data_IF_876388474487
#
_entry.id   IF_876388474487
#
_cell.length_a   1.000
_cell.length_b   1.000
_cell.length_c   1.000
_cell.angle_alpha   90.00
_cell.angle_beta   90.00
_cell.angle_gamma   90.00
#
_symmetry.space_group_name_H-M   'P 1'
#
loop_
_entity.id
_entity.type
_entity.pdbx_description
1 polymer ?
#
# COMPACT_ATOMS: atom_id res chain seq x y z
N UNK A 1 0.46 -1.58 17.94
CA UNK A 1 -0.52 -0.74 17.58
C UNK A 1 0.04 0.69 17.30
N UNK A 2 1.03 1.22 17.24
CA UNK A 2 1.40 2.33 16.35
C UNK A 2 1.07 2.99 15.26
N UNK A 3 1.07 1.43 14.29
CA UNK A 3 1.08 1.69 12.98
C UNK A 3 -0.64 2.47 12.31
N UNK A 4 -1.67 2.26 12.79
CA UNK A 4 -2.81 3.06 12.31
C UNK A 4 -2.44 4.50 12.77
N UNK A 5 -2.24 4.94 14.20
CA UNK A 5 -2.17 6.73 14.50
C UNK A 5 -0.70 7.13 13.73
N UNK A 6 0.04 6.54 12.96
CA UNK A 6 1.42 7.02 12.49
C UNK A 6 0.48 7.42 11.08
N UNK A 7 -0.37 6.39 10.25
CA UNK A 7 -0.71 6.71 8.90
C UNK A 7 -1.65 7.97 9.20
N UNK A 8 -2.26 7.56 10.11
CA UNK A 8 -3.48 8.81 10.73
C UNK A 8 -2.81 10.41 10.30
N UNK A 9 -1.69 10.59 11.66
CA UNK A 9 -0.71 11.42 11.81
C UNK A 9 -0.35 12.17 10.66
N UNK A 10 0.37 11.29 9.27
CA UNK A 10 0.43 11.71 8.45
C UNK A 10 -0.50 12.50 7.18
N UNK A 11 -1.50 11.43 7.07
CA UNK A 11 -2.61 11.75 6.07
C UNK A 11 -3.08 13.06 6.83
N UNK A 12 -3.32 13.70 8.53
CA UNK A 12 -3.77 14.51 8.94
C UNK A 12 -2.65 15.70 8.55
N UNK A 13 -2.09 15.54 9.41
CA UNK A 13 -0.94 16.99 9.47
C UNK A 13 -0.09 16.99 8.19
N UNK A 14 0.10 16.50 7.14
CA UNK A 14 1.57 16.37 5.96
C UNK A 14 0.48 16.22 4.75
N UNK A 15 1.34 17.22 3.82
CA UNK A 15 0.99 17.09 2.67
C UNK A 15 1.91 15.89 1.94
N UNK A 16 1.84 15.39 0.90
CA UNK A 16 2.61 14.35 0.36
C UNK A 16 3.70 14.39 0.15
N UNK A 17 4.23 15.43 -0.18
CA UNK A 17 5.43 16.26 -0.39
C UNK A 17 6.15 16.01 1.30
N UNK A 18 5.90 16.55 2.18
CA UNK A 18 6.03 16.78 3.80
C UNK A 18 6.12 14.90 4.33
N UNK A 19 5.91 14.04 3.58
CA UNK A 19 5.80 12.79 4.14
C UNK A 19 7.66 12.24 4.59
N UNK A 20 7.57 11.72 6.13
CA UNK A 20 9.05 11.02 6.15
C UNK A 20 8.67 9.71 6.25
N UNK A 21 9.33 9.64 4.84
CA UNK A 21 9.43 7.91 4.77
C UNK A 21 10.59 7.08 5.67
N UNK A 22 11.21 8.04 6.22
CA UNK A 22 12.37 7.44 7.16
C UNK A 22 11.58 6.83 8.38
N UNK A 23 10.68 8.32 8.61
CA UNK A 23 9.96 7.54 10.09
C UNK A 23 8.96 6.28 9.92
N UNK A 24 8.32 6.81 8.91
CA UNK A 24 7.31 5.55 8.60
C UNK A 24 7.80 4.27 8.30
N UNK A 25 9.10 4.11 7.62
CA UNK A 25 9.62 2.53 7.44
C UNK A 25 10.23 1.99 9.11
N UNK A 26 10.77 3.39 9.58
CA UNK A 26 11.57 2.57 10.89
C UNK A 26 10.45 2.03 11.86
N UNK A 27 9.22 2.96 11.98
CA UNK A 27 8.17 2.86 13.00
C UNK A 27 7.41 1.68 12.65
N UNK A 28 6.99 1.65 11.39
CA UNK A 28 6.43 -0.02 11.39
C UNK A 28 7.32 -1.21 11.23
N UNK A 29 8.89 -1.38 10.57
CA UNK A 29 9.72 -2.52 10.88
C UNK A 29 10.25 -2.23 12.64
N UNK A 30 9.82 -1.40 13.76
CA UNK A 30 10.11 -1.59 14.29
C UNK A 30 9.51 -2.50 15.85
N UNK A 31 10.21 -3.37 16.06
CA UNK A 31 9.81 -4.26 17.12
C UNK A 31 11.46 -4.94 18.11
N UNK A 32 10.72 -5.93 18.47
CA UNK A 32 12.06 -6.76 19.57
C UNK A 32 12.02 -8.07 18.16
N UNK A 33 13.27 -7.91 17.93
CA UNK A 33 13.86 -9.20 17.33
C UNK A 33 13.33 -10.63 17.41
N UNK A 34 12.91 -10.96 18.82
CA UNK A 34 12.33 -11.86 19.11
C UNK A 34 11.18 -12.55 19.30
N UNK A 35 10.34 -10.85 18.89
CA UNK A 35 8.79 -11.17 19.53
C UNK A 35 7.96 -10.77 17.59
N UNK A 36 7.18 -11.56 17.50
CA UNK A 36 6.57 -11.37 16.42
C UNK A 36 5.22 -10.79 16.77
N UNK A 37 5.11 -9.73 16.00
CA UNK A 37 4.07 -8.65 15.70
C UNK A 37 3.18 -8.72 14.81
N UNK A 38 1.78 -8.31 14.61
CA UNK A 38 0.65 -7.99 13.53
C UNK A 38 0.76 -6.72 13.67
N UNK A 39 0.78 -6.29 12.14
CA UNK A 39 0.80 -4.83 11.08
C UNK A 39 -0.16 -4.91 10.76
N UNK A 40 -0.61 -3.59 10.76
CA UNK A 40 -1.93 -3.32 10.47
C UNK A 40 -2.55 -1.55 9.99
N UNK A 41 -2.30 -1.50 8.76
CA UNK A 41 -2.93 -0.05 8.26
C UNK A 41 -3.89 0.86 9.52
N UNK A 42 -4.87 -0.14 9.47
CA UNK A 42 -6.02 1.11 9.79
C UNK A 42 -6.45 -0.67 10.58
N UNK A 43 -7.31 -0.10 12.16
CA UNK A 43 -8.20 -0.97 12.80
C UNK A 43 -9.70 -0.88 12.69
N UNK A 44 -10.48 -1.79 13.61
CA UNK A 44 -11.99 -1.48 14.23
C UNK A 44 -12.21 -0.46 14.19
N UNK A 45 -10.93 0.39 15.08
CA UNK A 45 -11.75 1.62 16.25
C UNK A 45 -11.33 2.70 14.67
N UNK A 46 -10.92 2.68 13.93
CA UNK A 46 -10.97 4.04 13.04
C UNK A 46 -12.13 3.76 11.92
N UNK A 47 -12.55 2.64 12.22
CA UNK A 47 -13.91 2.25 11.15
C UNK A 47 -14.92 2.61 11.94
N UNK A 48 -15.26 2.72 13.18
CA UNK A 48 -16.32 3.14 14.30
C UNK A 48 -16.65 5.04 13.89
N UNK A 49 -17.76 5.03 14.09
CA UNK A 49 -17.95 6.55 14.35
C UNK A 49 -17.72 7.53 15.33
N UNK A 50 -17.17 8.49 14.88
CA UNK A 50 -16.59 9.78 14.95
C UNK A 50 -15.01 9.61 14.61
N UNK A 51 -14.57 8.40 13.87
CA UNK A 51 -13.03 8.34 12.94
C UNK A 51 -13.18 8.05 11.23
N UNK A 52 -12.24 8.47 10.87
CA UNK A 52 -12.42 8.21 9.45
C UNK A 52 -11.35 7.14 8.96
N UNK A 53 -12.24 5.79 8.15
CA UNK A 53 -11.19 4.98 7.22
C UNK A 53 -10.11 5.59 6.62
N UNK A 54 -9.31 4.54 6.55
CA UNK A 54 -7.74 5.26 5.40
C UNK A 54 -7.99 5.43 4.09
N UNK A 55 -9.21 4.97 2.97
CA UNK A 55 -9.79 5.53 2.11
C UNK A 55 -10.47 6.99 2.72
N UNK A 56 -11.01 7.20 3.38
CA UNK A 56 -12.38 7.98 3.61
C UNK A 56 -11.31 9.44 4.15
N UNK A 57 -10.01 9.14 4.82
CA UNK A 57 -9.22 10.26 4.76
C UNK A 57 -8.28 10.63 4.01
N UNK A 58 -8.22 9.93 2.80
CA UNK A 58 -7.79 10.00 1.48
C UNK A 58 -8.37 10.66 0.22
N UNK A 59 -10.07 10.22 0.07
CA UNK A 59 -10.60 11.09 -1.06
C UNK A 59 -12.15 11.34 -0.17
N UNK A 60 -12.29 11.32 1.16
CA UNK A 60 -13.47 12.13 1.86
C UNK A 60 -14.78 11.67 0.98
N UNK A 61 -15.88 12.65 0.79
CA UNK A 61 -17.19 12.52 0.02
C UNK A 61 -16.72 12.26 -1.51
N UNK A 62 -15.55 12.38 -1.90
CA UNK A 62 -15.35 11.85 -3.30
C UNK A 62 -15.93 10.92 -3.60
N UNK A 63 -16.01 10.01 -2.82
CA UNK A 63 -15.75 8.39 -2.78
C UNK A 63 -17.38 8.23 -3.56
N UNK A 64 -18.73 9.16 -3.17
CA UNK A 64 -19.85 8.92 -3.59
C UNK A 64 -20.18 9.34 -4.99
N UNK A 65 -19.16 9.82 -5.34
CA UNK A 65 -19.66 10.81 -6.83
C UNK A 65 -18.23 10.16 -8.08
N UNK A 66 -17.25 9.11 -7.79
CA UNK A 66 -16.26 9.36 -8.61
C UNK A 66 -15.68 8.19 -8.55
N UNK A 67 -16.07 7.08 -7.74
CA UNK A 67 -16.03 6.10 -7.69
C UNK A 67 -16.51 4.88 -8.81
N UNK A 68 -17.11 5.30 -10.11
CA UNK A 68 -17.28 4.79 -11.41
C UNK A 68 -15.55 4.45 -12.07
N UNK A 69 -14.97 3.73 -12.45
CA UNK A 69 -14.11 3.44 -13.48
C UNK A 69 -13.91 4.19 -14.32
N UNK A 70 -14.81 4.93 -14.87
CA UNK A 70 -14.90 5.42 -16.15
C UNK A 70 -14.50 7.24 -16.05
N UNK A 71 -14.81 7.44 -14.44
CA UNK A 71 -14.03 8.56 -13.72
C UNK A 71 -12.85 8.84 -13.97
N UNK A 72 -12.15 10.00 -14.33
CA UNK A 72 -10.69 10.25 -14.45
C UNK A 72 -10.44 10.97 -13.10
N UNK A 73 -11.16 11.56 -11.97
CA UNK A 73 -11.01 12.01 -10.72
C UNK A 73 -9.55 11.92 -10.10
N UNK A 74 -8.50 12.82 -10.38
CA UNK A 74 -7.43 12.90 -9.93
C UNK A 74 -7.26 12.86 -8.55
N UNK A 75 -7.91 13.50 -7.61
CA UNK A 75 -8.31 13.07 -6.24
C UNK A 75 -8.62 11.81 -5.86
N UNK A 76 -9.32 10.74 -6.68
CA UNK A 76 -9.59 9.54 -6.53
C UNK A 76 -8.24 8.84 -6.84
N UNK A 77 -8.08 9.09 -8.41
CA UNK A 77 -6.82 8.28 -8.47
C UNK A 77 -5.63 8.40 -7.54
N UNK A 78 -5.47 9.35 -7.08
CA UNK A 78 -4.16 9.76 -5.99
C UNK A 78 -4.66 8.93 -5.09
N UNK A 79 -5.94 8.63 -4.12
CA UNK A 79 -6.68 8.10 -3.27
C UNK A 79 -6.17 6.72 -3.39
N UNK A 80 -6.81 6.03 -4.70
CA UNK A 80 -6.33 4.70 -4.73
C UNK A 80 -5.13 4.53 -4.68
N UNK A 81 -3.89 5.24 -5.36
CA UNK A 81 -2.84 4.84 -5.30
C UNK A 81 -1.88 4.60 -3.82
N UNK A 82 -2.24 5.79 -3.24
CA UNK A 82 -1.81 5.63 -1.58
C UNK A 82 -2.40 4.90 -0.79
N UNK A 83 -3.67 4.60 -1.15
CA UNK A 83 -4.50 2.78 -0.28
C UNK A 83 -3.75 1.84 -0.32
N UNK A 84 -3.17 1.74 -1.78
CA UNK A 84 -2.24 0.26 -1.81
C UNK A 84 -0.98 0.54 -1.57
N UNK A 85 -0.60 1.46 -1.78
CA UNK A 85 0.95 1.78 -1.33
C UNK A 85 1.24 1.42 0.53
N UNK A 86 0.14 2.41 1.23
CA UNK A 86 0.67 2.28 2.56
C UNK A 86 0.05 0.68 2.89
N UNK A 87 -0.81 0.12 2.70
CA UNK A 87 -0.64 -1.19 2.58
C UNK A 87 0.11 -2.07 2.06
N UNK A 88 0.58 -1.66 1.03
CA UNK A 88 2.45 -2.57 0.62
C UNK A 88 3.00 -2.38 1.48
N UNK A 89 3.29 -1.21 1.88
CA UNK A 89 4.42 -0.70 2.95
C UNK A 89 4.36 -1.35 4.28
N UNK A 90 2.94 -1.22 5.04
CA UNK A 90 2.99 -2.14 6.03
C UNK A 90 2.91 -3.45 6.12
N UNK A 91 2.01 -3.93 4.78
CA UNK A 91 2.45 -5.30 4.65
C UNK A 91 3.91 -5.74 4.59
N UNK A 92 4.31 -5.76 3.98
CA UNK A 92 6.14 -5.66 3.51
C UNK A 92 6.89 -5.74 4.58
N UNK A 93 6.91 -4.63 5.46
CA UNK A 93 7.24 -4.26 6.70
C UNK A 93 7.17 -4.81 8.07
N UNK A 94 6.08 -5.95 7.84
CA UNK A 94 5.59 -6.72 9.23
C UNK A 94 6.38 -7.38 10.16
N UNK A 95 6.35 -7.40 11.04
CA UNK A 95 7.09 -8.21 12.31
C UNK A 95 6.58 -9.58 12.40
N UNK A 96 5.90 -10.23 11.72
CA UNK A 96 5.22 -11.32 12.24
C UNK A 96 3.88 -11.72 11.04
N UNK A 97 3.22 -11.21 11.00
CA UNK A 97 1.91 -11.19 10.47
C UNK A 97 0.97 -9.79 9.90
N UNK A 98 0.28 -10.21 9.18
CA UNK A 98 -0.84 -8.75 8.71
C UNK A 98 -1.82 -9.05 8.83
N UNK A 99 -2.55 -7.55 9.14
CA UNK A 99 -4.29 -7.87 9.78
C UNK A 99 -4.58 -6.62 8.74
N UNK A 100 -6.04 -7.56 8.41
CA UNK A 100 -6.88 -6.66 8.26
C UNK A 100 -8.26 -6.51 8.77
N UNK A 101 -9.06 -5.21 8.97
CA UNK A 101 -10.47 -5.70 9.50
C UNK A 101 -11.44 -5.32 8.32
N UNK A 102 -12.79 -6.36 7.94
CA UNK A 102 -13.38 -6.27 7.09
C UNK A 102 -13.92 -5.10 6.41
N UNK A 103 -13.79 -4.99 5.00
CA UNK A 103 -14.37 -3.63 4.45
C UNK A 103 -13.42 -3.10 3.82
N UNK A 104 -11.97 -2.71 5.00
CA UNK A 104 -10.91 -2.07 4.38
C UNK A 104 -10.47 -2.69 3.27
N UNK A 105 -10.15 -3.88 3.11
CA UNK A 105 -9.50 -4.22 2.23
C UNK A 105 -9.93 -3.79 0.58
N UNK A 106 -10.87 -3.59 0.51
CA UNK A 106 -11.46 -2.55 -0.56
C UNK A 106 -11.78 -1.35 -0.46
N UNK A 107 -11.31 -0.78 0.49
CA UNK A 107 -11.67 1.03 0.70
C UNK A 107 -12.82 1.03 1.07
N UNK A 108 -13.91 0.22 2.00
CA UNK A 108 -15.45 0.05 2.25
C UNK A 108 -15.40 1.47 2.45
N UNK A 109 -16.71 2.52 1.99
CA UNK A 109 -16.85 3.88 2.47
C UNK A 109 -17.74 4.28 4.30
N UNK A 110 -18.25 5.23 4.31
CA UNK A 110 -18.35 5.39 5.32
C UNK A 110 -17.87 5.13 6.51
N UNK A 111 -18.32 4.60 7.93
CA UNK A 111 -18.63 4.12 8.75
C UNK A 111 -19.33 3.41 9.72
N UNK A 112 -19.18 2.67 10.83
CA UNK A 112 -19.45 1.36 11.38
C UNK A 112 -20.45 2.89 12.80
N UNK A 113 -21.42 2.13 12.76
CA UNK A 113 -22.22 3.11 13.92
C UNK A 113 -22.97 1.89 14.08
N UNK A 114 -23.12 1.44 15.56
CA UNK A 114 -23.85 0.04 16.17
C UNK A 114 -25.81 1.15 16.33
N UNK A 115 -26.58 0.47 16.32
CA UNK A 115 -27.94 0.54 16.84
C UNK A 115 -28.03 1.28 18.80
N UNK A 116 -27.97 2.22 18.41
CA UNK A 116 -28.04 3.30 19.99
C UNK A 116 -29.22 4.00 19.80
N UNK A 117 -29.62 5.05 21.08
CA UNK A 117 -30.26 5.65 21.18
C UNK A 117 -29.98 7.36 20.52
N UNK A 118 -29.09 7.31 20.24
CA UNK A 118 -28.25 8.48 19.61
C UNK A 118 -28.37 8.30 18.06
N UNK A 119 -28.69 7.21 17.49
CA UNK A 119 -29.23 7.06 16.06
C UNK A 119 -30.31 6.19 15.85
N UNK A 120 -31.47 6.43 16.52
CA UNK A 120 -32.44 6.21 16.60
C UNK A 120 -32.89 4.64 16.27
N UNK A 121 -31.81 3.63 17.08
CA UNK A 121 -32.08 2.24 16.65
C UNK A 121 -31.54 2.04 15.10
N UNK A 122 -30.67 2.68 14.83
CA UNK A 122 -30.59 2.34 13.16
C UNK A 122 -29.55 1.79 12.90
N UNK A 123 -30.18 0.85 11.90
CA UNK A 123 -28.60 -0.57 11.46
C UNK A 123 -28.18 -0.28 10.45
N UNK A 124 -28.35 1.19 9.21
CA UNK A 124 -27.83 1.56 8.33
C UNK A 124 -26.46 1.36 8.29
N UNK A 125 -25.42 1.51 9.63
CA UNK A 125 -24.25 1.68 9.17
C UNK A 125 -23.98 0.25 9.76
N UNK A 126 -24.52 -0.58 10.63
CA UNK A 126 -23.89 -1.59 10.92
C UNK A 126 -24.32 -2.88 10.44
N UNK A 127 -23.83 -2.69 8.89
CA UNK A 127 -23.36 -3.33 7.74
C UNK A 127 -22.16 -3.59 7.19
N UNK A 128 -21.85 -4.26 6.07
CA UNK A 128 -20.95 -3.83 5.40
C UNK A 128 -21.49 -4.22 3.84
N UNK A 129 -21.13 -2.94 2.92
CA UNK A 129 -21.94 -2.99 1.24
C UNK A 129 -20.59 -4.15 0.55
N UNK A 130 -20.86 -5.31 0.53
CA UNK A 130 -20.33 -5.84 -0.42
C UNK A 130 -20.68 -5.78 -1.81
N UNK A 131 -21.80 -5.37 -1.89
CA UNK A 131 -21.91 -5.11 -3.42
C UNK A 131 -20.99 -4.01 -4.37
N UNK A 132 -20.50 -3.05 -3.82
CA UNK A 132 -19.76 -2.10 -3.91
C UNK A 132 -18.12 -2.63 -4.08
N UNK A 133 -17.61 -3.96 -3.61
CA UNK A 133 -16.54 -4.54 -4.34
C UNK A 133 -16.68 -5.58 -5.15
N UNK A 134 -18.11 -5.86 -5.05
CA UNK A 134 -18.50 -7.21 -6.38
C UNK A 134 -19.21 -6.45 -7.78
N UNK A 135 -19.36 -5.56 -7.80
CA UNK A 135 -19.16 -4.39 -8.85
C UNK A 135 -18.23 -3.77 -9.65
N UNK A 136 -18.38 -4.91 -10.84
CA UNK A 136 -17.57 -4.32 -11.97
C UNK A 136 -16.66 -3.20 -12.51
N UNK A 137 -18.26 -2.28 -12.35
CA UNK A 137 -17.93 -0.97 -13.10
C UNK A 137 -17.56 0.09 -11.38
N UNK A 138 -16.99 -0.31 -9.99
CA UNK A 138 -16.65 0.61 -9.41
C UNK A 138 -15.40 -0.01 -9.05
N UNK A 139 -14.68 1.26 -8.45
CA UNK A 139 -12.87 1.35 -8.34
C UNK A 139 -12.95 0.65 -6.96
N UNK A 140 -13.82 0.20 -6.50
CA UNK A 140 -14.01 -0.67 -5.29
C UNK A 140 -12.99 -1.94 -5.16
N UNK A 141 -13.27 -2.69 -6.67
CA UNK A 141 -12.89 -4.06 -6.78
C UNK A 141 -11.40 -3.74 -7.50
N UNK A 142 -10.96 -2.78 -8.21
CA UNK A 142 -9.77 -2.58 -7.92
C UNK A 142 -8.34 -2.71 -6.94
N UNK A 143 -9.42 -1.71 -5.20
CA UNK A 143 -9.03 -2.17 -4.27
C UNK A 143 -8.72 -3.50 -3.85
N UNK A 144 -9.71 -4.33 -3.89
CA UNK A 144 -10.32 -6.02 -3.56
C UNK A 144 -8.90 -6.69 -4.52
N UNK A 145 -8.62 -6.60 -5.66
CA UNK A 145 -8.16 -7.17 -6.18
C UNK A 145 -6.85 -6.64 -5.95
N UNK A 146 -6.41 -5.79 -5.68
CA UNK A 146 -4.41 -5.79 -5.24
C UNK A 146 -4.33 -6.27 -3.86
N UNK A 147 -5.82 -6.15 -3.21
CA UNK A 147 -5.65 -6.96 -1.77
C UNK A 147 -5.20 -8.06 -1.82
N UNK A 148 -6.20 -9.01 -2.57
CA UNK A 148 -5.76 -10.40 -3.15
C UNK A 148 -4.71 -10.50 -3.52
N UNK A 149 -3.81 -9.72 -4.53
CA UNK A 149 -3.00 -9.94 -5.12
C UNK A 149 -1.33 -9.73 -3.78
N UNK A 150 -1.61 -8.50 -3.11
CA UNK A 150 -0.84 -8.68 -1.66
C UNK A 150 -1.10 -9.70 -0.73
N UNK A 151 -1.91 -10.37 -0.40
CA UNK A 151 -2.33 -11.27 0.67
C UNK A 151 -1.37 -12.57 0.05
N UNK A 152 -1.70 -12.95 -1.29
CA UNK A 152 -1.22 -14.36 -1.70
C UNK A 152 0.36 -13.74 -1.96
N UNK A 153 1.36 -12.30 -2.07
CA UNK A 153 2.48 -12.52 -2.05
C UNK A 153 2.61 -12.38 -0.87
N UNK A 154 1.88 -12.03 0.37
CA UNK A 154 2.70 -12.16 2.01
C UNK A 154 2.60 -13.52 2.59
N UNK A 155 1.61 -14.20 1.97
CA UNK A 155 1.95 -15.73 2.43
C UNK A 155 3.10 -16.27 2.02
N UNK A 156 4.06 -16.25 0.97
CA UNK A 156 5.01 -16.59 1.06
C UNK A 156 6.24 -16.12 1.18
N UNK A 157 5.92 -14.90 2.22
CA UNK A 157 7.27 -14.20 2.60
C UNK A 157 7.27 -15.18 4.17
N UNK A 158 8.31 -15.83 4.52
CA UNK A 158 8.47 -16.54 5.49
C UNK A 158 9.85 -16.57 6.49
N UNK A 159 10.68 -15.19 6.10
CA UNK A 159 11.66 -14.69 6.54
C UNK A 159 11.38 -13.38 7.27
N UNK A 160 11.61 -13.12 8.78
CA UNK A 160 11.67 -11.48 9.40
C UNK A 160 12.13 -10.48 8.97
N UNK A 161 13.29 -11.23 8.15
CA UNK A 161 14.68 -10.52 8.14
C UNK A 161 14.59 -9.44 7.18
N UNK A 162 14.93 -8.48 7.17
CA UNK A 162 14.78 -7.11 5.85
C UNK A 162 16.45 -6.65 5.61
N UNK A 163 16.51 -7.11 4.43
CA UNK A 163 17.94 -6.48 3.74
C UNK A 163 17.78 -5.30 2.76
N UNK A 164 18.84 -4.65 2.70
CA UNK A 164 18.56 -3.03 1.92
C UNK A 164 18.32 -2.47 1.81
N UNK A 165 16.83 -2.25 3.28
CA UNK A 165 16.24 -1.09 3.80
C UNK A 165 17.02 0.19 3.01
N UNK A 166 16.66 0.75 2.43
CA UNK A 166 16.93 1.60 1.66
C UNK A 166 16.08 3.08 1.50
N UNK A 167 15.90 4.28 1.94
CA UNK A 167 14.64 5.23 2.08
C UNK A 167 15.80 6.69 1.38
N UNK A 168 15.05 6.64 0.08
CA UNK A 168 15.55 8.10 -0.25
C UNK A 168 15.06 9.27 -0.54
N UNK A 169 14.72 10.33 0.40
CA UNK A 169 13.68 10.88 1.08
C UNK A 169 13.37 12.13 0.34
N UNK A 170 14.27 12.48 -0.72
CA UNK A 170 14.28 13.42 -1.61
C UNK A 170 13.79 13.05 -2.94
N UNK A 171 13.80 11.23 -2.87
CA UNK A 171 13.20 11.09 -4.45
C UNK A 171 11.33 10.31 -3.89
N UNK A 172 11.42 10.44 -2.62
CA UNK A 172 10.49 9.83 -1.95
C UNK A 172 10.23 8.14 -2.39
N UNK A 173 11.06 7.53 -2.59
CA UNK A 173 11.45 6.28 -3.03
C UNK A 173 11.84 5.45 -1.98
N UNK A 174 11.08 4.48 -1.40
CA UNK A 174 11.55 3.34 -0.39
C UNK A 174 11.52 2.09 -0.89
N UNK A 175 12.59 1.18 -0.56
CA UNK A 175 13.01 -0.33 -1.16
C UNK A 175 13.61 -0.90 -0.39
N UNK A 176 13.42 -2.25 -0.30
CA UNK A 176 13.59 -3.26 0.98
C UNK A 176 13.62 -4.67 0.27
N UNK A 177 14.57 -5.48 0.59
CA UNK A 177 14.13 -7.01 0.46
C UNK A 177 14.06 -7.66 1.66
N UNK A 178 13.18 -8.89 1.39
CA UNK A 178 12.56 -9.81 2.15
C UNK A 178 12.41 -11.36 1.72
N UNK A 179 13.77 -11.67 2.23
CA UNK A 179 14.42 -13.47 0.97
C UNK A 179 14.51 -13.00 -0.21
N UNK A 180 13.67 -13.38 -1.31
CA UNK A 180 14.35 -13.72 -2.66
C UNK A 180 13.38 -12.17 -3.18
N UNK A 181 12.64 -11.33 -2.27
CA UNK A 181 11.56 -10.47 -2.80
C UNK A 181 11.95 -9.22 -2.42
N UNK A 182 11.62 -8.39 -3.74
CA UNK A 182 12.82 -6.85 -3.70
C UNK A 182 10.92 -5.81 -3.68
N UNK A 183 10.86 -5.15 -2.72
CA UNK A 183 10.00 -4.28 -2.57
C UNK A 183 10.30 -2.91 -2.65
N UNK A 184 9.74 -2.29 -3.93
CA UNK A 184 9.66 -0.63 -4.69
C UNK A 184 9.22 -0.05 -4.13
N UNK A 185 9.03 0.93 -3.72
CA UNK A 185 7.59 2.01 -3.50
C UNK A 185 8.25 3.38 -3.79
N UNK A 186 7.59 4.29 -4.84
CA UNK A 186 7.84 5.22 -5.00
C UNK A 186 6.34 6.33 -4.70
N UNK A 187 6.56 6.70 -3.68
CA UNK A 187 5.58 7.78 -2.89
C UNK A 187 5.40 9.05 -3.36
N UNK A 188 6.37 9.65 -4.68
CA UNK A 188 6.22 11.28 -4.85
C UNK A 188 5.11 11.28 -5.34
N UNK A 189 5.32 12.39 -5.19
CA UNK A 189 3.36 13.07 -5.78
C UNK A 189 3.09 13.32 -7.08
N UNK A 190 4.51 13.83 -8.02
CA UNK A 190 4.83 14.20 -9.33
C UNK A 190 5.76 13.63 -9.75
N UNK A 191 7.13 13.38 -9.28
CA UNK A 191 8.43 12.52 -10.08
C UNK A 191 8.13 10.95 -10.45
N UNK A 192 8.05 10.39 -11.57
CA UNK A 192 8.63 8.96 -12.05
C UNK A 192 9.99 9.42 -12.45
N UNK A 193 10.76 8.08 -12.21
CA UNK A 193 11.78 8.11 -12.15
C UNK A 193 12.33 6.75 -13.31
N UNK A 194 13.32 7.31 -14.36
CA UNK A 194 13.51 5.95 -15.53
C UNK A 194 15.53 5.66 -14.57
N UNK A 195 15.60 4.50 -15.00
CA UNK A 195 16.43 3.62 -14.46
C UNK A 195 17.08 3.72 -13.47
N UNK A 196 16.15 3.98 -12.64
CA UNK A 196 16.42 4.47 -10.99
C UNK A 196 17.45 2.82 -10.36
N UNK A 197 18.46 3.40 -9.38
CA UNK A 197 19.45 2.05 -9.10
C UNK A 197 18.53 2.12 -7.93
N UNK A 198 18.26 0.52 -7.54
CA UNK A 198 18.08 0.15 -6.18
C UNK A 198 18.79 -0.97 -5.83
N UNK A 199 19.65 -0.77 -4.85
CA UNK A 199 19.99 -2.17 -4.09
C UNK A 199 19.49 -3.30 -4.34
N UNK A 200 20.07 -4.47 -4.77
CA UNK A 200 19.42 -5.86 -4.52
C UNK A 200 20.80 -6.85 -4.44
N UNK A 201 20.35 -7.99 -3.60
CA UNK A 201 21.28 -9.06 -3.81
C UNK A 201 21.46 -9.46 -5.44
N UNK A 202 22.77 -9.88 -5.74
CA UNK A 202 23.07 -10.20 -7.26
C UNK A 202 21.94 -11.20 -7.88
N UNK A 203 22.07 -11.52 -8.94
CA UNK A 203 21.10 -12.24 -9.56
C UNK A 203 20.16 -11.48 -10.85
N UNK A 204 18.91 -12.20 -11.27
CA UNK A 204 17.67 -11.98 -11.81
C UNK A 204 16.55 -11.86 -11.29
N UNK A 205 15.51 -10.94 -11.61
CA UNK A 205 14.44 -10.40 -11.42
C UNK A 205 13.25 -10.62 -12.48
N UNK A 206 11.94 -10.57 -11.87
CA UNK A 206 10.94 -10.76 -12.32
C UNK A 206 9.61 -10.00 -11.66
N UNK A 207 8.90 -9.03 -12.24
CA UNK A 207 7.74 -8.39 -11.33
C UNK A 207 6.80 -9.75 -11.33
N UNK A 208 6.40 -9.37 -10.30
CA UNK A 208 5.10 -10.79 -9.20
C UNK A 208 4.01 -9.74 -8.48
N UNK A 209 3.78 -8.01 -8.20
CA UNK A 209 2.98 -7.33 -7.81
C UNK A 209 3.69 -6.45 -8.68
N UNK A 210 2.73 -5.46 -9.11
CA UNK A 210 2.41 -3.97 -9.77
C UNK A 210 1.60 -3.26 -9.44
N UNK A 211 1.40 -2.46 -8.11
CA UNK A 211 0.64 -1.68 -8.11
C UNK A 211 -0.09 -1.00 -9.52
N UNK A 212 0.07 -0.55 -10.54
CA UNK A 212 -0.07 0.23 -11.97
C UNK A 212 -0.47 -0.64 -12.96
N UNK A 213 -0.48 -2.05 -12.41
CA UNK A 213 -1.65 -2.80 -13.46
C UNK A 213 -2.97 -2.15 -13.38
N UNK A 214 -3.44 -2.39 -14.42
CA UNK A 214 -5.02 -2.17 -14.71
C UNK A 214 -5.49 -2.52 -13.88
N UNK A 215 -5.46 -3.80 -13.89
CA UNK A 215 -6.34 -4.99 -12.86
C UNK A 215 -6.77 -4.03 -11.12
N UNK A 216 -5.16 -3.35 -10.71
CA UNK A 216 -5.77 -2.67 -9.81
C UNK A 216 -6.05 -0.79 -9.95
N UNK A 217 -6.27 -0.68 -11.35
CA UNK A 217 -6.88 0.54 -10.95
C UNK A 217 -5.87 1.57 -11.54
N UNK A 218 -4.60 1.20 -11.47
CA UNK A 218 -3.45 2.01 -12.37
C UNK A 218 -3.31 2.31 -13.68
N UNK A 219 -1.89 3.09 -14.54
CA UNK A 219 -2.30 3.08 -15.67
C UNK A 219 -1.54 2.33 -16.73
N UNK A 220 -0.67 0.85 -16.49
CA UNK A 220 -0.31 0.00 -17.13
C UNK A 220 1.14 0.86 -17.49
N UNK A 221 1.91 1.66 -17.19
CA UNK A 221 2.93 1.82 -17.18
C UNK A 221 4.26 1.19 -17.30
N UNK A 222 4.01 0.25 -16.46
CA UNK A 222 5.22 -1.10 -16.36
C UNK A 222 4.91 -2.02 -17.31
N UNK A 223 5.94 -2.92 -17.42
CA UNK A 223 5.49 -4.13 -18.37
C UNK A 223 6.07 -5.26 -17.63
N UNK A 224 5.24 -6.36 -17.30
CA UNK A 224 5.22 -6.79 -16.29
C UNK A 224 5.99 -8.30 -16.70
N UNK A 225 6.21 -8.44 -17.93
CA UNK A 225 7.33 -9.23 -18.58
C UNK A 225 8.68 -9.09 -18.65
N UNK A 226 9.28 -7.43 -18.19
CA UNK A 226 10.22 -7.01 -18.26
C UNK A 226 11.56 -8.38 -17.00
N UNK A 227 12.14 -8.27 -17.37
CA UNK A 227 13.46 -9.26 -16.40
C UNK A 227 14.45 -8.12 -15.95
N UNK A 228 14.43 -8.13 -14.85
CA UNK A 228 15.42 -6.46 -14.76
C UNK A 228 17.14 -7.53 -14.04
N UNK A 229 17.74 -6.88 -14.17
CA UNK A 229 19.32 -7.88 -14.05
C UNK A 229 19.92 -7.19 -13.30
N UNK A 230 20.52 -7.52 -12.26
CA UNK A 230 21.66 -6.67 -10.88
C UNK A 230 23.03 -6.42 -11.96
N UNK A 231 23.82 -5.55 -11.57
CA UNK A 231 25.07 -4.89 -11.98
C UNK A 231 26.00 -4.38 -10.89
N UNK A 232 27.55 -4.73 -10.93
CA UNK A 232 27.92 -4.67 -9.59
C UNK A 232 28.02 -3.04 -9.44
N UNK A 233 28.67 -2.70 -8.33
CA UNK A 233 28.82 -1.18 -8.03
C UNK A 233 29.59 -1.67 -6.77
N UNK A 234 30.36 -0.43 -6.49
CA UNK A 234 31.46 -0.08 -5.31
C UNK A 234 31.19 -1.50 -4.29
N UNK A 235 29.62 -0.89 -4.17
CA UNK A 235 29.08 -1.08 -2.37
C UNK A 235 28.46 -2.79 -2.49
N UNK A 236 28.42 -3.62 -3.34
CA UNK A 236 27.15 -4.35 -3.93
C UNK A 236 26.57 -4.63 -4.72
N UNK A 237 25.42 -4.78 -5.66
CA UNK A 237 25.18 -5.15 -6.83
C UNK A 237 23.85 -4.12 -6.68
N UNK A 238 23.05 -3.38 -7.86
CA UNK A 238 21.84 -2.95 -8.13
C UNK A 238 21.45 -3.34 -9.36
N UNK A 239 20.14 -3.15 -9.30
CA UNK A 239 19.45 -3.14 -10.68
C UNK A 239 18.69 -1.71 -11.14
N UNK A 240 18.19 -1.71 -12.15
CA UNK A 240 17.73 -0.29 -12.67
C UNK A 240 16.15 -0.22 -13.15
N UNK A 241 15.51 0.46 -12.36
CA UNK A 241 13.95 0.46 -12.64
C UNK A 241 13.39 1.66 -13.21
N UNK A 242 12.20 1.65 -13.96
CA UNK A 242 11.38 2.75 -14.27
C UNK A 242 10.33 2.76 -13.09
N UNK A 243 9.77 3.63 -12.34
CA UNK A 243 9.36 3.74 -11.14
C UNK A 243 8.18 5.16 -11.49
N UNK A 244 7.20 5.18 -12.07
CA UNK A 244 6.32 6.19 -12.44
C UNK A 244 6.18 6.46 -10.62
N UNK A 245 5.39 7.74 -10.72
CA UNK A 245 4.88 8.48 -9.68
C UNK A 245 3.64 7.90 -9.35
N UNK A 246 3.30 7.53 -7.62
CA UNK A 246 2.83 6.93 -6.69
C UNK A 246 2.50 5.53 -7.45
N UNK A 247 3.42 4.92 -7.65
CA UNK A 247 3.45 3.20 -8.17
C UNK A 247 4.49 2.28 -6.47
N UNK A 248 4.09 1.18 -6.42
CA UNK A 248 4.94 0.25 -6.02
C UNK A 248 4.92 -1.03 -6.81
N UNK A 249 6.15 -1.76 -7.09
CA UNK A 249 6.36 -3.25 -7.68
C UNK A 249 6.95 -3.93 -6.84
N UNK A 250 7.23 -5.05 -6.36
CA UNK A 250 7.48 -6.37 -6.15
C UNK A 250 8.02 -7.04 -7.22
N UNK A 251 9.02 -7.19 -6.82
CA UNK A 251 10.26 -8.06 -8.02
C UNK A 251 10.82 -9.27 -7.02
N UNK A 252 10.52 -10.75 -7.58
CA UNK A 252 10.92 -11.66 -7.28
C UNK A 252 12.32 -12.15 -8.06
N UNK A 253 13.94 -12.59 -7.12
CA UNK A 253 14.60 -13.05 -7.88
C UNK A 253 13.92 -14.36 -8.34
N UNK A 254 14.84 -14.97 -10.01
CA UNK A 254 14.47 -16.16 -10.42
C UNK A 254 15.93 -16.69 -10.51
N UNK A 255 17.09 -16.13 -10.37
CA UNK A 255 17.95 -16.95 -10.71
C UNK A 255 18.99 -16.11 -10.25
#
# INVERSE_FOLDING_TARGET
>A
MGAPDLWIKTLKEKRDEDWDLGELAHTLNSHRPEEKVISYAESHDQALVGDKTLIFRLIDKAMYWHMDKADPDLMVERGIALHKLIRLLTAGLHGGGYLNFMGNEFGHPEWIDFPRQGNNWSFKHARRQWSLRDNGFLKYQWLGEFDAGLMKLIQTVDNPSIHYLTIRQHDHVVSFMRGDLLFIMNFSPDQSWTDYGVPAAAGSYGVILDSDDKQFGGQNRIDNSTRYFTSPQENGHQLQVYLPTRTGIVLQKID
#
